data_IF_756146573064
#
_entry.id   IF_756146573064
#
_cell.length_a   1.000
_cell.length_b   1.000
_cell.length_c   1.000
_cell.angle_alpha   90.00
_cell.angle_beta   90.00
_cell.angle_gamma   90.00
#
_symmetry.space_group_name_H-M   'P 1'
#
loop_
_entity.id
_entity.type
_entity.pdbx_description
1 polymer ?
#
# COMPACT_ATOMS: atom_id res chain seq x y z
N UNK A 1 -22.56 30.41 5.02
CA UNK A 1 -21.53 29.51 4.21
C UNK A 1 -21.84 27.95 4.26
N UNK A 2 -22.07 27.50 3.12
CA UNK A 2 -22.37 26.32 2.69
C UNK A 2 -21.05 25.12 3.05
N UNK A 3 -21.60 24.26 4.00
CA UNK A 3 -20.84 22.78 3.34
C UNK A 3 -21.05 22.30 2.86
N UNK A 4 -20.48 21.71 1.63
CA UNK A 4 -20.86 20.28 0.71
C UNK A 4 -20.25 18.62 2.00
N UNK A 5 -21.15 18.73 2.48
CA UNK A 5 -21.10 17.08 3.04
C UNK A 5 -20.95 15.60 2.11
N UNK A 6 -21.06 16.02 1.27
CA UNK A 6 -21.41 14.99 -0.07
C UNK A 6 -20.23 15.11 -1.23
N UNK A 7 -19.00 15.96 -0.22
CA UNK A 7 -17.87 16.12 -1.49
C UNK A 7 -17.30 14.83 -0.82
N UNK A 8 -16.33 14.22 -2.11
CA UNK A 8 -15.50 13.12 -1.57
C UNK A 8 -14.11 13.54 -1.96
N UNK A 9 -13.27 13.56 -1.21
CA UNK A 9 -11.99 13.69 -1.36
C UNK A 9 -10.79 12.96 -1.99
N UNK A 10 -11.12 11.29 -1.76
CA UNK A 10 -10.85 9.98 -2.41
C UNK A 10 -11.07 9.27 -2.24
N UNK A 11 -10.23 7.93 -2.15
CA UNK A 11 -11.19 6.48 -1.53
C UNK A 11 -9.49 6.01 -0.77
N UNK A 12 -10.00 5.91 -0.15
CA UNK A 12 -8.98 5.15 1.29
C UNK A 12 -9.39 3.23 1.54
N UNK A 13 -8.05 3.00 0.82
CA UNK A 13 -8.38 1.10 0.92
C UNK A 13 -7.11 0.58 1.73
N UNK A 14 -8.01 0.25 2.68
CA UNK A 14 -7.11 -0.74 3.83
C UNK A 14 -7.08 -2.52 3.53
N UNK A 15 -5.64 -2.79 3.15
CA UNK A 15 -5.39 -4.42 2.97
C UNK A 15 -5.01 -5.14 4.36
N UNK A 16 -4.98 -5.86 4.58
CA UNK A 16 -4.19 -7.03 5.66
C UNK A 16 -4.02 -8.43 4.90
N UNK A 17 -2.69 -8.75 4.67
CA UNK A 17 -2.15 -9.86 4.16
C UNK A 17 -2.10 -10.81 4.74
N UNK A 18 -2.14 -12.44 4.88
CA UNK A 18 -1.47 -13.37 5.54
C UNK A 18 -1.49 -14.51 5.41
N UNK A 19 -0.27 -15.40 5.43
CA UNK A 19 0.48 -16.30 5.27
C UNK A 19 1.33 -15.88 4.42
N UNK A 20 2.35 -14.89 4.48
CA UNK A 20 3.11 -14.49 4.08
C UNK A 20 4.30 -15.27 4.06
N UNK A 21 5.34 -15.70 3.43
CA UNK A 21 6.56 -16.19 4.16
C UNK A 21 7.61 -15.10 4.25
N UNK A 22 8.50 -15.73 5.10
CA UNK A 22 9.00 -14.67 6.30
C UNK A 22 10.19 -13.81 5.36
N UNK A 23 10.54 -14.57 4.53
CA UNK A 23 11.46 -13.88 2.85
C UNK A 23 11.08 -12.45 2.09
N UNK A 24 9.99 -12.92 2.36
CA UNK A 24 8.90 -11.98 1.06
C UNK A 24 8.64 -10.68 2.18
N UNK A 25 8.39 -10.18 3.53
CA UNK A 25 8.62 -9.79 4.47
C UNK A 25 9.33 -8.99 5.05
N UNK A 26 10.83 -9.58 4.88
CA UNK A 26 11.65 -9.22 5.03
C UNK A 26 12.83 -8.22 3.89
N UNK A 27 12.54 -8.23 3.04
CA UNK A 27 12.85 -7.66 1.73
C UNK A 27 13.02 -6.26 1.57
N UNK A 28 13.26 -4.91 2.39
CA UNK A 28 13.09 -3.63 1.62
C UNK A 28 13.20 -3.22 0.94
N UNK A 29 14.23 -3.78 0.05
CA UNK A 29 14.37 -3.22 -1.34
C UNK A 29 13.64 -3.78 -2.20
N UNK A 30 13.30 -5.12 -2.27
CA UNK A 30 11.84 -6.02 -3.03
C UNK A 30 10.41 -5.15 -3.04
N UNK A 31 10.40 -4.81 -1.49
CA UNK A 31 9.44 -4.42 -1.40
C UNK A 31 9.17 -2.48 -1.60
N UNK A 32 10.25 -2.13 -1.86
CA UNK A 32 10.56 -0.89 -1.74
C UNK A 32 9.73 -0.94 -3.74
N UNK A 33 10.47 -1.83 -4.53
CA UNK A 33 11.00 -1.99 -5.35
C UNK A 33 8.98 -2.02 -6.07
N UNK A 34 8.02 -2.96 -5.50
CA UNK A 34 6.94 -3.40 -6.01
C UNK A 34 6.38 -2.26 -5.83
N UNK A 35 6.07 -1.67 -4.42
CA UNK A 35 5.30 -0.52 -4.14
C UNK A 35 5.53 0.57 -5.43
N UNK A 36 6.94 0.78 -5.70
CA UNK A 36 6.52 1.63 -6.66
C UNK A 36 6.18 1.18 -8.03
N UNK A 37 6.51 0.52 -8.49
CA UNK A 37 6.05 -0.44 -9.80
C UNK A 37 4.99 -0.28 -9.67
N UNK A 38 4.03 -0.82 -8.80
CA UNK A 38 2.47 -0.61 -8.80
C UNK A 38 1.94 0.79 -9.12
N UNK A 39 2.29 1.54 -8.37
CA UNK A 39 1.88 3.35 -8.76
C UNK A 39 2.38 3.34 -10.30
N UNK A 40 3.71 2.94 -10.57
CA UNK A 40 4.26 3.52 -11.88
C UNK A 40 2.94 2.85 -13.27
N UNK A 41 2.73 1.69 -13.33
CA UNK A 41 1.80 0.63 -14.13
C UNK A 41 0.48 1.91 -13.97
N UNK A 42 0.26 1.88 -13.06
CA UNK A 42 -1.24 2.66 -12.94
C UNK A 42 -1.22 3.91 -13.13
N UNK A 43 -0.37 4.64 -13.42
CA UNK A 43 -0.28 5.65 -13.71
C UNK A 43 -0.32 6.85 -12.53
N UNK A 44 0.19 6.41 -11.50
CA UNK A 44 0.10 7.45 -10.37
C UNK A 44 1.55 7.89 -10.28
N UNK A 45 1.59 9.00 -9.70
CA UNK A 45 2.91 9.77 -9.41
C UNK A 45 3.32 9.67 -8.34
N UNK A 46 4.83 8.85 -8.45
CA UNK A 46 5.63 9.19 -6.84
C UNK A 46 6.37 10.17 -6.74
N UNK A 47 6.03 10.79 -5.76
CA UNK A 47 6.62 12.16 -5.44
C UNK A 47 7.86 11.73 -4.69
N UNK A 48 7.56 10.84 -3.63
CA UNK A 48 8.96 11.00 -2.51
C UNK A 48 8.81 9.18 -2.11
N UNK A 49 9.92 8.41 -2.05
CA UNK A 49 9.58 7.05 -1.29
C UNK A 49 10.80 7.29 -0.15
N UNK A 50 10.51 6.60 0.97
CA UNK A 50 10.77 6.51 2.12
C UNK A 50 11.04 4.74 2.74
N UNK A 51 11.61 4.07 2.76
CA UNK A 51 11.82 2.60 3.46
C UNK A 51 12.84 2.56 4.62
N UNK A 52 12.04 1.46 5.41
CA UNK A 52 13.01 1.43 6.60
C UNK A 52 12.86 -0.03 6.63
N UNK A 53 14.44 -0.52 7.07
CA UNK A 53 15.13 -2.08 7.56
C UNK A 53 14.74 -1.90 9.04
N UNK A 54 14.12 -2.33 9.38
CA UNK A 54 13.98 -2.38 10.91
C UNK A 54 15.14 -3.70 11.37
N UNK A 55 15.64 -3.50 12.68
CA UNK A 55 16.55 -4.84 13.32
C UNK A 55 15.74 -5.68 14.23
N UNK A 56 15.87 -6.56 14.85
CA UNK A 56 16.11 -7.75 13.97
C UNK A 56 15.52 -8.03 12.46
N UNK A 57 14.28 -7.63 12.22
CA UNK A 57 13.23 -7.64 10.98
C UNK A 57 12.10 -6.74 11.03
N UNK A 58 11.53 -6.97 9.82
CA UNK A 58 10.35 -5.87 9.56
C UNK A 58 10.46 -4.90 8.54
N UNK A 59 9.83 -4.04 7.88
CA UNK A 59 9.84 -3.02 6.77
C UNK A 59 8.99 -2.51 7.16
N UNK A 60 9.13 -0.85 6.74
CA UNK A 60 8.36 0.02 6.64
C UNK A 60 8.22 0.96 5.44
N UNK A 61 7.53 1.07 4.95
CA UNK A 61 7.58 1.44 3.46
C UNK A 61 6.64 2.82 2.87
N UNK A 62 6.57 3.95 2.56
CA UNK A 62 5.73 4.92 2.62
C UNK A 62 6.73 5.78 1.47
N UNK A 63 5.35 5.75 0.26
CA UNK A 63 5.18 6.75 -0.70
C UNK A 63 4.38 7.53 -0.37
N UNK A 64 5.08 8.56 -0.95
CA UNK A 64 4.30 10.33 -1.39
C UNK A 64 3.99 10.50 -2.71
N UNK A 65 2.47 10.34 -2.77
CA UNK A 65 1.96 10.38 -4.07
C UNK A 65 1.10 11.56 -4.24
N UNK A 66 0.85 12.12 -5.88
CA UNK A 66 0.81 13.81 -5.89
C UNK A 66 -0.71 13.24 -5.10
N UNK A 67 -1.27 14.12 -4.13
CA UNK A 67 -2.10 14.41 -3.11
C UNK A 67 -2.51 12.99 -2.83
N UNK A 68 -2.14 11.93 -2.42
CA UNK A 68 -2.32 10.60 -1.91
C UNK A 68 -1.00 9.70 -1.12
N UNK A 69 -0.86 8.71 -0.76
CA UNK A 69 0.06 7.75 -0.23
C UNK A 69 -0.33 6.57 -0.05
N UNK A 70 1.03 5.33 -0.25
CA UNK A 70 0.77 4.27 -0.15
C UNK A 70 1.72 3.94 0.88
N UNK A 71 1.28 3.18 1.82
CA UNK A 71 2.15 3.02 3.06
C UNK A 71 1.68 1.34 3.33
N UNK A 72 3.34 0.99 3.56
CA UNK A 72 2.93 -0.65 3.64
C UNK A 72 3.72 -1.26 4.81
N UNK A 73 3.37 -1.90 5.79
CA UNK A 73 4.17 -2.66 6.87
C UNK A 73 4.39 -3.90 7.14
N UNK A 74 5.55 -4.63 7.53
CA UNK A 74 5.43 -5.92 7.62
C UNK A 74 6.16 -6.26 8.98
N UNK A 75 5.67 -7.69 9.34
CA UNK A 75 5.42 -8.11 10.28
C UNK A 75 6.29 -9.62 10.03
N UNK A 76 7.26 -10.10 9.90
CA UNK A 76 8.01 -11.17 9.08
C UNK A 76 7.78 -12.18 10.11
N UNK A 77 7.58 -11.80 11.51
CA UNK A 77 7.33 -13.12 12.54
C UNK A 77 6.15 -13.60 13.11
N UNK A 78 5.22 -12.68 12.34
CA UNK A 78 3.87 -13.18 12.27
C UNK A 78 3.33 -13.45 10.76
N UNK A 79 4.29 -13.52 10.08
CA UNK A 79 3.51 -13.85 8.35
C UNK A 79 2.69 -13.18 7.80
N UNK A 80 2.75 -11.49 7.84
CA UNK A 80 1.76 -10.93 7.93
C UNK A 80 1.85 -9.38 6.73
N UNK A 81 1.57 -8.70 6.29
CA UNK A 81 1.77 -7.14 5.97
C UNK A 81 0.52 -6.95 6.00
N UNK A 82 0.63 -5.56 6.59
CA UNK A 82 -0.71 -4.57 6.32
C UNK A 82 -0.45 -3.03 5.62
N UNK A 83 -1.30 -3.03 4.58
CA UNK A 83 -0.67 -1.52 3.55
C UNK A 83 -1.99 -1.28 3.28
N UNK A 84 -1.52 0.14 3.22
CA UNK A 84 -3.20 0.89 3.03
C UNK A 84 -3.10 2.05 1.90
N UNK A 85 -3.83 2.49 0.89
CA UNK A 85 -4.06 3.83 -0.60
C UNK A 85 -4.83 4.25 -0.23
N UNK A 86 -3.63 5.58 -0.05
CA UNK A 86 -5.53 6.59 -0.16
C UNK A 86 -5.21 7.29 -1.41
N UNK A 87 -6.27 6.98 -2.26
CA UNK A 87 -6.03 7.90 -3.97
C UNK A 87 -6.99 9.21 -3.81
N UNK A 88 -7.29 10.18 -4.98
CA UNK A 88 -7.53 11.10 -5.49
C UNK A 88 -8.38 11.13 -6.58
N UNK A 89 -9.39 11.62 -7.33
CA UNK A 89 -9.92 11.62 -8.19
C UNK A 89 -10.05 10.39 -8.56
N UNK A 90 -9.85 9.93 -9.78
CA UNK A 90 -10.30 9.00 -11.19
C UNK A 90 -9.84 7.31 -10.83
N UNK A 91 -8.74 8.02 -10.15
CA UNK A 91 -7.69 6.76 -9.61
C UNK A 91 -8.18 5.87 -8.87
N UNK A 92 -8.33 4.24 -9.59
CA UNK A 92 -8.85 3.21 -8.50
C UNK A 92 -7.52 2.80 -7.21
N UNK A 93 -7.64 2.49 -6.45
CA UNK A 93 -6.51 2.08 -5.18
C UNK A 93 -6.22 0.53 -5.44
N UNK A 94 -7.85 0.13 -5.80
CA UNK A 94 -8.04 -1.73 -5.98
C UNK A 94 -6.75 -1.72 -7.19
N UNK A 95 -6.67 -1.19 -8.32
CA UNK A 95 -5.63 -1.33 -9.21
C UNK A 95 -3.96 -1.41 -8.44
N UNK A 96 -3.82 -0.74 -7.64
CA UNK A 96 -2.72 -0.12 -7.14
C UNK A 96 -2.40 -2.09 -6.37
N UNK A 97 -3.40 -1.77 -4.93
CA UNK A 97 -3.26 -3.08 -4.28
C UNK A 97 -3.28 -4.11 -5.05
N UNK A 98 -3.90 -4.48 -5.88
CA UNK A 98 -3.82 -5.83 -7.06
C UNK A 98 -2.09 -6.28 -7.31
N UNK A 99 -1.36 -5.22 -7.76
CA UNK A 99 0.13 -5.62 -8.40
C UNK A 99 1.07 -5.23 -7.08
N UNK A 100 0.64 -5.20 -5.98
CA UNK A 100 1.01 -5.37 -4.20
C UNK A 100 0.83 -6.80 -3.98
N UNK A 101 -0.18 -7.29 -4.00
CA UNK A 101 -1.16 -8.35 -3.69
C UNK A 101 0.22 -9.29 -4.56
N UNK A 102 0.02 -9.07 -5.69
CA UNK A 102 0.91 -10.12 -6.28
C UNK A 102 1.96 -10.79 -6.39
N UNK A 103 2.69 -9.87 -5.73
CA UNK A 103 4.16 -10.27 -4.77
C UNK A 103 3.86 -11.23 -3.99
N UNK A 104 3.12 -10.63 -2.65
CA UNK A 104 3.13 -11.55 -1.15
C UNK A 104 2.13 -12.99 -1.75
N UNK A 105 1.58 -12.98 -2.98
CA UNK A 105 0.85 -14.25 -3.77
C UNK A 105 0.31 -15.32 -2.32
N UNK A 106 -1.04 -14.87 -2.14
CA UNK A 106 -1.56 -15.32 -1.18
C UNK A 106 -3.39 -14.70 -1.58
N UNK A 107 -4.28 -16.14 -1.08
CA UNK A 107 -5.45 -15.36 -1.41
C UNK A 107 -5.98 -15.22 -0.44
N UNK A 108 -5.05 -15.08 1.65
CA UNK A 108 -5.43 -14.84 2.63
C UNK A 108 -5.21 -13.63 2.59
N UNK A 109 -6.48 -12.95 2.43
CA UNK A 109 -6.29 -11.04 2.51
C UNK A 109 -7.96 -10.49 3.01
N UNK A 110 -7.56 -9.46 3.26
CA UNK A 110 -8.86 -8.44 3.84
C UNK A 110 -8.57 -7.36 3.25
N UNK A 111 -9.49 -6.94 1.83
CA UNK A 111 -9.93 -5.89 1.99
C UNK A 111 -10.74 -4.96 2.00
N UNK A 112 -11.05 -3.68 2.19
CA UNK A 112 -11.82 -2.62 2.52
C UNK A 112 -11.51 -1.21 2.18
N UNK A 113 -12.42 -0.53 1.60
CA UNK A 113 -12.40 0.68 0.98
C UNK A 113 -13.29 1.42 1.54
N UNK A 114 -12.89 2.82 1.35
CA UNK A 114 -14.01 3.91 2.62
C UNK A 114 -13.88 4.98 1.47
N UNK A 115 -14.37 5.78 1.12
CA UNK A 115 -14.86 6.92 0.41
C UNK A 115 -14.69 8.18 1.54
N UNK A 116 -13.93 8.89 0.99
CA UNK A 116 -13.30 10.05 2.00
C UNK A 116 -13.57 11.78 1.79
#
# INVERSE_FOLDING_TARGET
MKHVKNAHMGTHLLVEVYNVPFEKLNDAKKIEQVCVDACKIEGVQVLNVHTHQFDPYGVTCNLTLSESHLSCHTWPEKNCVAFDIFTCGSKNPRCVAFWVLEYFDTDDYVMNDYAR
#
